data_IF_432018890871
#
_entry.id   IF_432018890871
#
_cell.length_a   1.000
_cell.length_b   1.000
_cell.length_c   1.000
_cell.angle_alpha   90.00
_cell.angle_beta   90.00
_cell.angle_gamma   90.00
#
_symmetry.space_group_name_H-M   'P 1'
#
loop_
_entity.id
_entity.type
_entity.pdbx_description
1 polymer ?
#
# COMPACT_ATOMS: atom_id res chain seq x y z
N UNK A 1 -39.70 6.70 22.16
CA UNK A 1 -38.68 6.07 21.21
C UNK A 1 -39.19 5.60 19.63
N UNK A 2 -40.40 5.03 19.40
CA UNK A 2 -40.75 4.71 18.04
C UNK A 2 -40.62 5.96 17.29
N UNK A 3 -41.29 7.08 17.62
CA UNK A 3 -41.14 8.60 16.85
C UNK A 3 -40.11 8.75 15.99
N UNK A 4 -38.81 8.42 17.31
CA UNK A 4 -37.49 8.81 16.86
C UNK A 4 -36.46 7.84 16.03
N UNK A 5 -37.47 6.48 15.94
CA UNK A 5 -36.64 5.95 15.00
C UNK A 5 -37.48 5.81 13.58
N UNK A 6 -38.52 6.16 13.71
CA UNK A 6 -39.77 6.61 12.36
C UNK A 6 -38.62 7.66 11.47
N UNK A 7 -38.67 8.84 12.40
CA UNK A 7 -37.72 9.83 11.78
C UNK A 7 -36.54 9.94 11.19
N UNK A 8 -35.79 9.02 12.02
CA UNK A 8 -34.15 8.50 11.90
C UNK A 8 -34.40 7.79 10.51
N UNK A 9 -35.81 6.66 10.27
CA UNK A 9 -35.35 6.01 8.92
C UNK A 9 -35.74 6.69 8.19
N UNK A 10 -37.00 7.79 8.09
CA UNK A 10 -36.81 8.64 7.00
C UNK A 10 -36.34 9.58 6.32
N UNK A 11 -35.29 9.68 7.26
CA UNK A 11 -34.31 10.84 7.26
C UNK A 11 -33.51 10.04 6.23
N UNK A 12 -32.89 8.80 6.52
CA UNK A 12 -32.09 7.57 6.01
C UNK A 12 -32.42 7.56 4.66
N UNK A 13 -34.08 7.32 4.50
CA UNK A 13 -34.04 6.65 3.16
C UNK A 13 -34.19 7.96 1.98
N UNK A 14 -35.00 9.58 3.15
CA UNK A 14 -34.67 10.46 2.19
C UNK A 14 -33.11 11.37 1.56
N UNK A 15 -31.94 10.94 2.41
CA UNK A 15 -30.54 11.09 2.38
C UNK A 15 -29.99 9.93 1.45
N UNK A 16 -30.41 8.44 1.25
CA UNK A 16 -30.65 7.26 0.76
C UNK A 16 -30.82 8.18 -1.15
N UNK A 17 -31.99 8.73 -1.15
CA UNK A 17 -32.96 8.61 -2.30
C UNK A 17 -32.24 10.17 -3.24
N UNK A 18 -31.77 10.98 -2.19
CA UNK A 18 -30.99 12.57 -2.65
C UNK A 18 -29.32 12.47 -2.60
N UNK A 19 -28.92 11.11 -2.31
CA UNK A 19 -27.49 10.66 -2.86
C UNK A 19 -27.22 9.94 -4.33
N UNK A 20 -28.65 9.14 -4.07
CA UNK A 20 -28.86 8.60 -5.48
C UNK A 20 -28.68 9.20 -6.79
N UNK A 21 -29.62 10.47 -6.95
CA UNK A 21 -30.32 10.93 -7.53
C UNK A 21 -29.36 11.96 -7.77
N UNK A 22 -28.10 12.34 -7.61
CA UNK A 22 -27.08 13.44 -7.74
C UNK A 22 -26.93 12.72 -9.41
N UNK A 23 -27.09 13.70 -10.12
CA UNK A 23 -26.99 13.32 -11.97
C UNK A 23 -25.32 14.12 -11.79
N UNK A 24 -24.83 12.95 -12.66
CA UNK A 24 -23.00 13.35 -12.75
C UNK A 24 -23.50 14.33 -13.26
N UNK A 25 -22.44 14.80 -12.93
CA UNK A 25 -22.15 16.59 -13.99
C UNK A 25 -21.39 16.12 -15.03
N UNK A 26 -21.73 17.27 -15.65
CA UNK A 26 -21.31 16.62 -17.38
C UNK A 26 -20.08 16.41 -17.63
N UNK A 27 -19.57 15.87 -18.11
CA UNK A 27 -18.11 15.06 -18.56
C UNK A 27 -17.38 14.26 -17.26
N UNK A 28 -18.16 13.63 -16.44
CA UNK A 28 -17.70 13.01 -15.36
C UNK A 28 -17.46 11.12 -15.95
N UNK A 29 -17.16 10.90 -15.18
CA UNK A 29 -16.69 9.30 -15.68
C UNK A 29 -18.11 8.66 -14.93
N UNK A 30 -18.60 7.43 -15.45
CA UNK A 30 -19.82 7.19 -15.03
C UNK A 30 -19.39 6.59 -13.84
N UNK A 31 -20.38 6.75 -13.01
CA UNK A 31 -20.05 6.25 -11.58
C UNK A 31 -21.08 4.31 -11.64
N UNK A 32 -20.51 3.38 -11.52
CA UNK A 32 -21.07 1.68 -11.69
C UNK A 32 -22.23 1.88 -10.48
N UNK A 33 -22.85 1.07 -10.26
CA UNK A 33 -24.08 0.95 -9.69
C UNK A 33 -24.09 0.21 -8.33
N UNK A 34 -24.29 0.53 -7.59
CA UNK A 34 -23.84 -0.04 -6.23
C UNK A 34 -25.57 -0.32 -5.54
N UNK A 35 -25.59 -1.26 -4.60
CA UNK A 35 -26.89 -1.78 -4.15
C UNK A 35 -26.88 -1.28 -2.58
N UNK A 36 -25.85 -1.20 -1.91
CA UNK A 36 -25.55 -1.05 -0.48
C UNK A 36 -24.68 0.68 -0.26
N UNK A 37 -25.46 1.92 0.29
CA UNK A 37 -24.71 3.17 0.31
C UNK A 37 -23.57 3.07 1.04
N UNK A 38 -23.41 2.30 1.63
CA UNK A 38 -22.54 2.90 3.09
C UNK A 38 -20.77 1.80 3.10
N UNK A 39 -21.65 0.55 1.86
CA UNK A 39 -20.07 -0.21 1.38
C UNK A 39 -19.98 -0.10 0.31
N UNK A 40 -21.22 0.51 -0.70
CA UNK A 40 -21.29 0.52 -2.07
C UNK A 40 -20.19 -0.95 -2.68
N UNK A 41 -19.44 -0.88 -2.99
CA UNK A 41 -18.74 -1.95 -3.90
C UNK A 41 -17.25 -2.63 -3.41
N UNK A 42 -16.95 -2.52 -1.89
CA UNK A 42 -16.06 -2.46 -1.53
C UNK A 42 -16.04 -3.61 -0.88
N UNK A 43 -16.60 -4.82 -1.09
CA UNK A 43 -17.19 -6.32 -0.70
C UNK A 43 -16.36 -6.98 -2.09
N UNK A 44 -17.00 -6.30 -3.31
CA UNK A 44 -16.74 -6.70 -4.54
C UNK A 44 -15.33 -6.91 -4.92
N UNK A 45 -14.60 -5.19 -5.21
CA UNK A 45 -13.31 -4.80 -4.69
C UNK A 45 -12.45 -5.32 -3.69
N UNK A 46 -12.71 -5.60 -2.76
CA UNK A 46 -11.60 -6.32 -1.84
C UNK A 46 -11.92 -7.91 -1.88
N UNK A 47 -12.20 -8.66 -2.20
CA UNK A 47 -12.40 -10.25 -2.55
C UNK A 47 -12.67 -10.60 -3.63
N UNK A 48 -13.21 -10.14 -4.63
CA UNK A 48 -13.08 -10.22 -6.31
C UNK A 48 -13.15 -9.26 -7.77
N UNK A 49 -12.07 -8.56 -6.64
CA UNK A 49 -11.57 -7.48 -7.28
C UNK A 49 -11.46 -7.53 -9.22
N UNK A 50 -11.05 -9.10 -9.28
CA UNK A 50 -10.42 -9.15 -10.77
C UNK A 50 -11.31 -9.31 -11.71
N UNK A 51 -12.21 -10.02 -11.29
CA UNK A 51 -13.55 -10.28 -11.94
C UNK A 51 -14.79 -9.24 -12.11
N UNK A 52 -14.66 -8.45 -10.61
CA UNK A 52 -15.50 -7.30 -10.40
C UNK A 52 -15.17 -6.19 -11.45
N UNK A 53 -13.93 -5.98 -11.66
CA UNK A 53 -13.32 -4.68 -12.58
C UNK A 53 -13.27 -5.63 -14.09
N UNK A 54 -13.08 -6.45 -14.41
CA UNK A 54 -13.69 -6.94 -15.74
C UNK A 54 -15.06 -6.73 -16.27
N UNK A 55 -15.45 -7.17 -14.96
CA UNK A 55 -17.23 -6.72 -15.72
C UNK A 55 -17.41 -5.18 -15.52
N UNK A 56 -16.82 -4.51 -15.04
CA UNK A 56 -17.17 -3.28 -15.26
C UNK A 56 -16.61 -2.21 -16.22
N UNK A 57 -15.40 -2.97 -16.96
CA UNK A 57 -14.88 -2.09 -18.08
C UNK A 57 -15.73 -2.95 -18.74
N UNK A 58 -16.14 -4.08 -19.25
CA UNK A 58 -17.04 -4.46 -20.05
C UNK A 58 -18.62 -3.63 -20.44
N UNK A 59 -18.75 -3.21 -19.32
CA UNK A 59 -20.45 -2.41 -19.02
C UNK A 59 -20.22 -0.84 -19.35
N UNK A 60 -18.84 -0.35 -18.47
CA UNK A 60 -18.85 1.10 -18.62
C UNK A 60 -17.33 1.50 -19.52
N UNK A 61 -16.69 0.96 -19.78
CA UNK A 61 -15.52 1.01 -20.61
C UNK A 61 -14.13 1.35 -19.82
N UNK A 62 -13.53 2.02 -20.62
CA UNK A 62 -12.11 2.10 -19.86
C UNK A 62 -11.96 2.86 -19.00
N UNK A 63 -12.58 3.57 -18.58
CA UNK A 63 -12.57 5.13 -17.61
C UNK A 63 -14.18 4.49 -16.48
N UNK A 64 -14.39 4.56 -15.32
CA UNK A 64 -15.34 4.28 -14.62
C UNK A 64 -15.05 4.65 -13.48
N UNK A 65 -16.12 5.11 -11.94
CA UNK A 65 -15.80 5.31 -10.73
C UNK A 65 -16.48 4.52 -10.24
N UNK A 66 -16.14 4.05 -9.09
CA UNK A 66 -16.30 3.38 -7.67
C UNK A 66 -16.79 3.71 -6.35
N UNK A 67 -17.44 3.40 -5.94
CA UNK A 67 -17.88 3.60 -4.37
C UNK A 67 -16.77 2.27 -3.24
N UNK A 68 -16.03 2.82 -2.76
CA UNK A 68 -15.43 1.97 -1.98
C UNK A 68 -14.64 2.48 -1.03
N UNK A 69 -14.62 1.73 0.76
CA UNK A 69 -14.20 2.47 1.52
C UNK A 69 -15.06 3.87 1.99
N UNK A 70 -16.24 4.12 1.64
CA UNK A 70 -16.93 5.56 1.90
C UNK A 70 -16.68 6.45 0.62
N UNK A 71 -15.33 6.42 -0.14
CA UNK A 71 -15.28 7.26 -1.28
C UNK A 71 -15.54 6.68 -2.62
N UNK A 72 -15.90 8.23 -3.34
CA UNK A 72 -15.92 7.85 -5.19
C UNK A 72 -14.24 7.53 -5.37
N UNK A 73 -13.91 6.75 -6.01
CA UNK A 73 -12.85 6.61 -6.67
C UNK A 73 -12.93 6.41 -8.26
N UNK A 74 -11.70 6.93 -8.70
CA UNK A 74 -12.08 6.80 -10.29
C UNK A 74 -11.24 5.60 -11.10
N UNK A 75 -11.34 4.55 -11.49
CA UNK A 75 -10.64 3.19 -11.71
C UNK A 75 -10.48 4.08 -13.78
N UNK A 76 -8.70 4.12 -14.02
CA UNK A 76 -8.75 4.06 -15.66
C UNK A 76 -7.60 3.10 -15.98
N UNK A 77 -8.35 2.85 -16.80
CA UNK A 77 -7.36 1.71 -17.42
C UNK A 77 -6.09 2.05 -17.69
N UNK A 78 -4.86 0.70 -17.93
CA UNK A 78 -4.02 1.04 -18.38
C UNK A 78 -3.45 1.43 -19.46
N UNK A 79 -4.29 1.78 -20.22
CA UNK A 79 -3.92 2.57 -21.70
C UNK A 79 -4.06 3.81 -21.68
N UNK A 80 -4.63 4.54 -20.38
CA UNK A 80 -4.44 5.71 -20.08
C UNK A 80 -2.75 6.26 -19.00
N UNK A 81 -2.52 5.12 -18.71
CA UNK A 81 -1.47 5.13 -17.55
C UNK A 81 -0.30 6.63 -17.98
N UNK A 82 0.26 6.00 -19.07
CA UNK A 82 0.98 7.52 -19.51
C UNK A 82 0.58 8.67 -19.51
N UNK A 83 -0.85 9.14 -19.50
CA UNK A 83 -1.22 10.47 -19.27
C UNK A 83 -1.60 10.70 -18.15
N UNK A 84 -1.61 9.83 -16.90
CA UNK A 84 -2.22 10.01 -16.34
C UNK A 84 -0.04 10.29 -15.10
N UNK A 85 0.62 9.62 -15.60
CA UNK A 85 1.60 9.71 -14.77
C UNK A 85 2.45 10.68 -15.25
N UNK A 86 2.12 11.42 -16.63
CA UNK A 86 3.16 12.98 -16.65
C UNK A 86 2.12 14.12 -16.25
N UNK A 87 1.12 13.98 -15.71
CA UNK A 87 -0.28 14.67 -15.35
C UNK A 87 0.78 15.20 -13.69
N UNK A 88 2.29 15.75 -13.73
CA UNK A 88 2.32 15.99 -12.08
C UNK A 88 1.82 17.28 -11.40
N UNK A 89 1.37 18.25 -12.30
CA UNK A 89 0.51 19.05 -11.75
C UNK A 89 -1.41 18.97 -11.36
N UNK A 90 -1.78 17.20 -12.59
CA UNK A 90 -3.20 17.49 -11.69
C UNK A 90 -3.39 16.56 -10.90
N UNK A 91 -2.19 14.95 -10.57
CA UNK A 91 -2.09 14.16 -10.04
C UNK A 91 -1.02 14.38 -8.97
N UNK A 92 -1.26 13.91 -7.51
CA UNK A 92 -0.29 14.06 -6.60
C UNK A 92 -0.14 12.26 -5.95
N UNK A 93 0.91 12.13 -6.75
CA UNK A 93 1.05 10.65 -6.22
C UNK A 93 1.91 10.39 -4.94
N UNK A 94 2.76 11.32 -4.46
CA UNK A 94 3.09 11.31 -2.89
C UNK A 94 2.36 11.25 -2.18
N UNK A 95 1.55 12.46 -2.16
CA UNK A 95 -0.11 12.36 -1.20
C UNK A 95 -0.49 10.89 -0.64
N UNK A 96 -0.68 10.33 -2.13
CA UNK A 96 -1.64 9.13 -2.22
C UNK A 96 -0.49 8.07 -1.45
N UNK A 97 0.59 8.10 -1.82
CA UNK A 97 1.62 6.99 -1.22
C UNK A 97 1.33 7.24 0.33
N UNK A 98 1.60 8.73 0.68
CA UNK A 98 1.18 8.69 2.39
C UNK A 98 -0.31 8.77 2.83
N UNK A 99 -0.77 8.51 1.99
CA UNK A 99 -2.70 8.39 2.63
C UNK A 99 -2.11 6.74 3.27
N UNK A 100 -1.48 5.70 2.17
CA UNK A 100 -1.79 4.47 2.24
C UNK A 100 -0.70 4.01 3.12
N UNK A 101 0.49 4.36 3.79
CA UNK A 101 1.34 3.74 4.62
C UNK A 101 1.35 5.24 6.17
N UNK A 102 0.91 4.77 7.19
CA UNK A 102 0.72 5.87 8.87
C UNK A 102 2.19 6.34 9.07
N UNK A 103 2.50 7.08 8.18
CA UNK A 103 4.22 7.66 8.32
C UNK A 103 4.15 8.73 9.64
N UNK A 104 3.12 9.55 9.71
CA UNK A 104 2.74 10.59 10.99
C UNK A 104 3.45 9.39 11.86
N UNK A 105 3.27 7.82 12.33
CA UNK A 105 3.34 7.45 13.22
C UNK A 105 4.57 6.56 13.19
N UNK A 106 4.71 6.17 12.06
CA UNK A 106 6.41 5.35 11.60
C UNK A 106 7.23 6.17 11.82
N UNK A 107 7.35 7.78 11.30
CA UNK A 107 8.45 8.81 10.77
C UNK A 107 8.16 9.76 11.83
N UNK A 108 7.83 10.02 12.90
CA UNK A 108 7.51 11.42 14.13
C UNK A 108 8.49 12.32 14.18
N UNK A 109 9.98 11.96 13.58
CA UNK A 109 11.02 12.73 14.14
C UNK A 109 11.88 12.69 12.85
N UNK A 110 11.07 12.54 11.31
CA UNK A 110 12.02 12.59 10.40
C UNK A 110 10.69 14.03 9.68
N UNK A 111 11.71 15.15 9.53
CA UNK A 111 10.75 16.79 9.19
C UNK A 111 9.97 16.67 8.08
N UNK A 112 8.71 17.11 8.21
CA UNK A 112 7.58 16.87 7.39
C UNK A 112 7.97 17.38 5.89
N UNK A 113 9.47 18.52 6.16
CA UNK A 113 9.53 19.28 4.94
C UNK A 113 10.37 18.47 3.81
N UNK A 114 11.24 17.77 4.22
CA UNK A 114 12.04 16.55 3.21
C UNK A 114 11.26 15.39 2.84
N UNK A 115 10.33 15.70 3.22
CA UNK A 115 9.11 14.38 2.89
C UNK A 115 8.44 14.64 1.71
N UNK A 116 7.70 15.67 1.70
CA UNK A 116 6.84 15.93 0.78
C UNK A 116 8.05 16.57 -0.88
N UNK A 117 9.27 16.11 -0.69
CA UNK A 117 10.36 16.29 -1.44
C UNK A 117 10.78 14.71 -2.15
N UNK A 118 10.45 13.48 -1.19
CA UNK A 118 11.01 12.43 -1.37
C UNK A 118 10.17 11.92 -3.25
N UNK A 119 9.55 12.16 -3.39
CA UNK A 119 9.40 11.73 -5.12
C UNK A 119 10.26 12.16 -5.88
N UNK A 120 10.56 13.83 -5.73
CA UNK A 120 11.63 14.32 -6.44
C UNK A 120 13.06 13.85 -5.81
N UNK A 121 13.31 13.45 -4.31
CA UNK A 121 15.08 12.69 -4.64
C UNK A 121 14.70 11.35 -4.95
N UNK A 122 13.74 10.65 -5.11
CA UNK A 122 13.48 9.44 -5.52
C UNK A 122 13.66 9.46 -7.27
N UNK A 123 12.94 10.28 -7.62
CA UNK A 123 13.42 10.81 -9.46
C UNK A 123 14.77 11.09 -9.36
N UNK A 124 15.55 11.59 -8.60
CA UNK A 124 16.94 12.13 -8.93
C UNK A 124 17.72 11.67 -8.42
N UNK A 125 17.85 11.15 -7.44
CA UNK A 125 18.92 10.25 -7.19
C UNK A 125 18.79 8.20 -6.91
N UNK A 126 17.19 7.82 -7.26
CA UNK A 126 17.12 6.66 -7.43
C UNK A 126 17.04 6.10 -9.10
N UNK A 127 15.69 6.55 -9.39
CA UNK A 127 15.63 6.33 -10.51
C UNK A 127 15.81 6.73 -11.81
N UNK A 128 16.55 7.88 -12.19
CA UNK A 128 17.04 8.30 -12.91
C UNK A 128 18.42 7.49 -12.91
N UNK A 129 19.09 7.38 -12.04
CA UNK A 129 20.41 6.31 -11.51
C UNK A 129 20.60 4.90 -11.52
N UNK A 130 18.97 4.52 -11.55
CA UNK A 130 18.76 3.01 -11.46
C UNK A 130 19.67 2.50 -12.79
N UNK A 131 19.80 2.69 -13.89
CA UNK A 131 21.29 1.79 -14.48
C UNK A 131 22.42 1.87 -13.92
N UNK A 132 22.64 2.65 -12.93
CA UNK A 132 23.94 2.66 -12.10
C UNK A 132 23.84 1.48 -11.15
N UNK A 133 22.65 1.61 -10.52
CA UNK A 133 22.28 0.43 -9.68
C UNK A 133 22.26 -0.87 -9.97
N UNK A 134 22.21 -1.50 -10.76
CA UNK A 134 21.38 -2.30 -12.29
C UNK A 134 22.57 -3.46 -11.54
N UNK A 135 23.44 -3.15 -12.00
CA UNK A 135 24.95 -4.54 -12.25
C UNK A 135 25.36 -4.50 -10.57
N UNK A 136 25.39 -3.46 -9.88
CA UNK A 136 25.50 -3.59 -8.14
C UNK A 136 24.43 -4.37 -7.36
N UNK A 137 23.04 -4.09 -7.76
CA UNK A 137 22.08 -4.92 -7.18
C UNK A 137 21.46 -6.54 -7.47
N UNK A 138 22.32 -6.71 -8.92
CA UNK A 138 22.55 -8.45 -9.47
C UNK A 138 23.38 -8.67 -8.62
N UNK A 139 24.56 -8.00 -8.09
CA UNK A 139 25.93 -9.40 -7.84
C UNK A 139 25.29 -9.00 -6.51
N UNK A 140 24.61 -7.93 -5.60
CA UNK A 140 24.23 -7.65 -4.12
C UNK A 140 22.77 -9.04 -4.28
N UNK A 141 22.32 -9.28 -5.44
CA UNK A 141 21.09 -10.71 -5.16
C UNK A 141 21.27 -12.02 -5.50
N UNK A 142 22.84 -12.03 -6.50
CA UNK A 142 23.34 -13.25 -6.90
C UNK A 142 24.30 -14.07 -5.35
N UNK A 143 24.48 -12.80 -4.70
CA UNK A 143 25.83 -13.03 -3.22
C UNK A 143 24.60 -13.60 -2.35
N UNK A 144 23.79 -12.93 -1.97
CA UNK A 144 22.48 -13.08 -1.29
C UNK A 144 22.03 -14.24 -1.00
N UNK A 145 21.87 -14.35 -2.54
CA UNK A 145 20.85 -15.65 -2.49
C UNK A 145 22.24 -16.99 -2.65
N UNK A 146 23.17 -16.88 -2.97
CA UNK A 146 24.88 -17.78 -2.51
C UNK A 146 24.54 -17.95 -1.29
N UNK A 147 24.47 -16.96 -0.42
CA UNK A 147 24.60 -16.64 1.25
C UNK A 147 23.66 -17.73 1.66
N UNK A 148 21.99 -17.24 1.72
CA UNK A 148 21.16 -17.93 2.18
C UNK A 148 20.44 -19.44 1.64
N UNK A 149 20.30 -19.51 0.22
CA UNK A 149 20.02 -20.64 -0.39
C UNK A 149 21.30 -21.43 -0.15
N UNK A 150 22.71 -21.23 -0.86
CA UNK A 150 23.98 -22.07 -0.61
C UNK A 150 23.42 -23.17 -1.64
N UNK A 151 24.16 -22.51 -2.57
CA UNK A 151 24.25 -23.62 -4.08
C UNK A 151 25.18 -24.63 -4.38
N UNK A 152 25.87 -24.36 -3.42
CA UNK A 152 27.33 -25.03 -3.57
C UNK A 152 27.71 -25.80 -2.97
N UNK A 153 27.03 -25.97 -1.60
CA UNK A 153 27.14 -27.05 -0.21
C UNK A 153 26.22 -28.50 0.11
N UNK A 154 26.27 -29.51 -0.41
CA UNK A 154 26.07 -30.96 -0.64
C UNK A 154 24.53 -30.83 -1.09
N UNK A 155 24.13 -31.74 -2.08
CA UNK A 155 22.79 -32.29 -2.70
C UNK A 155 22.10 -32.48 -1.84
N UNK A 156 21.84 -32.36 -0.51
CA UNK A 156 20.76 -33.00 0.86
C UNK A 156 19.45 -31.83 0.41
N UNK A 157 18.30 -32.53 0.18
CA UNK A 157 17.18 -31.59 0.44
C UNK A 157 17.51 -30.82 1.99
N UNK A 158 17.52 -29.07 1.37
CA UNK A 158 17.16 -27.99 2.36
C UNK A 158 16.08 -27.75 2.70
N UNK A 159 15.47 -27.59 4.01
CA UNK A 159 14.08 -27.76 4.53
C UNK A 159 14.32 -25.94 5.13
N UNK A 160 13.30 -25.04 4.48
CA UNK A 160 13.20 -23.93 4.97
C UNK A 160 12.09 -23.58 6.00
N UNK A 161 12.42 -23.03 7.24
CA UNK A 161 11.16 -22.73 8.15
C UNK A 161 10.13 -22.25 7.42
N UNK A 162 10.71 -20.45 7.39
CA UNK A 162 10.44 -19.73 6.77
C UNK A 162 10.76 -19.48 5.31
N UNK A 163 10.04 -19.71 3.90
CA UNK A 163 10.26 -19.52 3.05
C UNK A 163 10.59 -17.82 2.59
N UNK A 164 9.09 -16.93 3.31
CA UNK A 164 8.93 -15.60 2.86
C UNK A 164 9.88 -15.00 3.52
N UNK A 165 10.10 -15.00 5.00
CA UNK A 165 11.30 -14.36 5.41
C UNK A 165 13.01 -14.34 4.66
N UNK A 166 12.84 -15.54 4.41
CA UNK A 166 14.22 -15.81 3.27
C UNK A 166 14.37 -14.98 2.34
N UNK A 167 13.04 -14.85 1.53
CA UNK A 167 13.18 -13.79 0.06
C UNK A 167 13.19 -12.58 0.87
N UNK A 168 12.63 -12.47 1.78
CA UNK A 168 12.66 -10.47 2.45
C UNK A 168 14.21 -10.41 2.61
N UNK A 169 14.63 -11.16 2.94
CA UNK A 169 16.24 -11.16 3.35
C UNK A 169 16.68 -10.91 2.52
N UNK A 170 16.85 -11.77 1.32
CA UNK A 170 17.68 -11.89 -0.17
C UNK A 170 17.36 -10.64 -0.54
N UNK A 171 16.12 -10.03 -0.90
CA UNK A 171 15.94 -8.59 -1.18
C UNK A 171 16.70 -7.44 -0.52
N UNK A 172 16.04 -7.66 0.91
CA UNK A 172 16.51 -5.99 2.04
C UNK A 172 18.29 -6.57 1.67
N UNK A 173 18.95 -7.19 1.23
CA UNK A 173 20.35 -7.33 1.22
C UNK A 173 20.68 -5.84 0.13
N UNK A 174 20.55 -5.84 -1.56
CA UNK A 174 20.77 -5.01 -2.20
C UNK A 174 20.19 -3.30 -1.58
N UNK A 175 18.74 -3.73 -0.66
CA UNK A 175 18.22 -2.28 -0.12
C UNK A 175 19.09 -1.95 0.84
N UNK A 176 19.51 -2.19 1.85
CA UNK A 176 20.73 -2.27 2.93
C UNK A 176 21.49 -1.65 1.75
N UNK A 177 22.48 -1.84 1.08
CA UNK A 177 23.78 -1.72 -0.02
C UNK A 177 23.33 -0.64 -0.52
N UNK A 178 21.99 -0.42 -0.95
CA UNK A 178 21.18 0.79 -1.51
C UNK A 178 21.64 2.08 -0.56
N UNK A 179 20.80 1.77 0.51
CA UNK A 179 20.89 2.59 1.54
C UNK A 179 21.76 3.41 2.26
N UNK A 180 22.50 2.17 2.74
CA UNK A 180 23.72 2.50 4.00
C UNK A 180 25.34 2.04 3.47
N UNK A 181 25.29 1.45 2.26
CA UNK A 181 26.74 1.28 1.88
C UNK A 181 26.77 -0.34 1.94
N UNK A 182 27.85 -0.34 1.26
CA UNK A 182 28.31 -1.68 0.75
C UNK A 182 29.06 -2.71 1.67
N UNK A 183 29.85 -2.04 2.62
CA UNK A 183 30.40 -2.27 4.30
C UNK A 183 29.64 -2.65 5.02
N UNK A 184 28.25 -1.86 5.27
CA UNK A 184 27.84 -1.82 6.65
C UNK A 184 26.48 -2.72 6.18
N UNK A 185 26.40 -3.01 5.03
CA UNK A 185 24.86 -3.82 4.27
C UNK A 185 25.34 -5.48 4.22
N UNK A 186 26.97 -5.58 4.77
CA UNK A 186 27.81 -7.15 4.86
C UNK A 186 27.23 -7.69 6.14
N UNK A 187 26.40 -6.46 6.92
CA UNK A 187 26.11 -7.50 8.68
C UNK A 187 24.92 -7.40 8.46
N UNK A 188 24.97 -8.80 9.13
CA UNK A 188 23.58 -9.63 8.90
C UNK A 188 22.65 -8.99 9.69
N UNK A 189 22.64 -8.19 10.99
CA UNK A 189 21.56 -7.51 11.65
C UNK A 189 21.13 -6.46 11.10
N UNK A 190 21.62 -5.75 10.23
CA UNK A 190 21.51 -5.00 9.12
C UNK A 190 20.52 -5.28 8.30
N UNK A 191 20.80 -5.99 7.74
CA UNK A 191 19.96 -6.41 6.29
C UNK A 191 18.70 -7.05 7.20
N UNK A 192 18.53 -7.86 8.24
CA UNK A 192 17.47 -8.47 9.22
C UNK A 192 16.88 -7.31 9.76
N UNK A 193 16.97 -6.30 10.32
CA UNK A 193 16.62 -5.00 10.72
C UNK A 193 15.63 -4.61 9.12
N UNK A 194 16.31 -4.38 8.13
CA UNK A 194 15.44 -3.95 6.84
C UNK A 194 14.77 -5.15 6.56
N UNK A 195 14.96 -5.94 6.78
CA UNK A 195 13.65 -7.43 6.47
C UNK A 195 12.68 -7.39 6.99
N UNK A 196 12.59 -7.01 8.57
CA UNK A 196 11.95 -6.89 9.58
C UNK A 196 11.12 -5.38 9.31
N UNK A 197 11.65 -4.81 9.14
CA UNK A 197 10.67 -3.20 8.59
C UNK A 197 10.05 -3.86 7.25
N UNK A 198 10.42 -4.19 6.39
CA UNK A 198 10.02 -4.55 5.18
C UNK A 198 8.57 -5.52 5.52
N UNK A 199 8.88 -6.45 6.13
CA UNK A 199 7.57 -7.15 7.02
C UNK A 199 6.85 -6.61 7.38
N UNK A 200 6.73 -5.44 8.42
CA UNK A 200 6.05 -5.18 8.90
C UNK A 200 5.17 -3.97 8.46
N UNK A 201 5.89 -3.30 7.52
CA UNK A 201 5.29 -1.90 6.69
C UNK A 201 3.98 -3.28 5.60
N UNK A 202 4.61 -4.39 5.32
CA UNK A 202 3.85 -5.53 4.67
C UNK A 202 2.31 -5.68 5.09
N UNK A 203 2.81 -5.93 6.56
CA UNK A 203 1.07 -6.33 7.38
C UNK A 203 0.50 -4.85 7.18
N UNK A 204 1.24 -3.65 7.55
CA UNK A 204 0.24 -2.35 7.43
C UNK A 204 -0.17 -2.09 6.27
N UNK A 205 0.43 -2.33 5.28
CA UNK A 205 -0.65 -2.40 4.16
C UNK A 205 -1.59 -3.01 3.91
N UNK A 206 -1.65 -4.65 4.46
CA UNK A 206 -2.74 -5.13 4.03
C UNK A 206 -3.92 -5.26 4.99
N UNK A 207 -3.82 -3.97 6.15
CA UNK A 207 -5.00 -3.62 6.88
C UNK A 207 -6.05 -2.98 6.11
N UNK A 208 -7.27 -3.26 5.68
CA UNK A 208 -8.47 -2.28 4.49
C UNK A 208 -8.48 -1.64 5.66
N UNK A 209 -8.30 -0.22 4.33
CA UNK A 209 -8.15 0.92 5.09
C UNK A 209 -10.46 1.38 5.39
N UNK A 210 -10.72 0.38 4.71
CA UNK A 210 -12.42 0.61 5.56
C UNK A 210 -12.61 0.45 7.12
N UNK A 211 -11.79 -0.36 7.64
CA UNK A 211 -11.52 -0.34 8.90
C UNK A 211 -11.46 1.04 10.08
N UNK A 212 -10.73 1.81 9.18
CA UNK A 212 -10.67 3.47 9.21
C UNK A 212 -12.29 3.83 9.17
N UNK A 213 -12.98 3.49 8.42
CA UNK A 213 -14.42 4.07 8.51
C UNK A 213 -15.26 3.96 10.05
N UNK A 214 -15.17 2.48 10.33
CA UNK A 214 -15.59 1.87 11.31
C UNK A 214 -15.24 2.24 12.78
N UNK A 215 -13.71 2.84 12.81
CA UNK A 215 -13.29 3.73 13.64
C UNK A 215 -11.66 4.12 13.01
N UNK A 216 -12.14 5.51 13.15
CA UNK A 216 -10.97 6.77 13.03
C UNK A 216 -10.27 6.50 14.45
N UNK A 217 -8.94 6.47 13.57
CA UNK A 217 -7.46 5.86 14.38
C UNK A 217 -7.58 4.94 14.86
N UNK A 218 -8.25 3.95 14.44
CA UNK A 218 -8.04 2.45 15.28
C UNK A 218 -6.31 1.74 14.26
N UNK A 219 -6.01 2.19 13.37
CA UNK A 219 -4.40 2.42 12.75
C UNK A 219 -3.87 2.81 13.58
N UNK A 220 -4.04 3.72 14.29
CA UNK A 220 -3.50 5.00 15.34
C UNK A 220 -3.07 3.89 16.64
N UNK A 221 -4.02 3.19 17.18
CA UNK A 221 -4.43 1.96 18.33
C UNK A 221 -3.32 0.54 18.02
N UNK A 222 -3.76 0.17 16.94
CA UNK A 222 -2.99 -1.14 16.47
C UNK A 222 -1.37 -0.84 16.80
N UNK A 223 -0.97 -0.07 16.02
CA UNK A 223 0.49 0.57 16.09
C UNK A 223 1.19 0.68 17.52
N UNK A 224 0.86 1.21 18.36
CA UNK A 224 1.46 1.24 19.76
C UNK A 224 1.91 -0.30 20.31
N UNK A 225 0.78 -0.97 20.23
CA UNK A 225 0.55 -2.40 20.79
C UNK A 225 1.39 -3.25 20.47
N UNK A 226 2.24 -2.94 18.53
CA UNK A 226 3.09 -3.36 17.82
C UNK A 226 4.54 -3.40 18.07
N UNK A 227 4.75 -1.82 18.43
CA UNK A 227 5.54 -0.97 19.07
C UNK A 227 6.10 -1.75 20.22
N UNK A 228 5.16 -1.61 21.01
CA UNK A 228 5.58 -2.09 22.26
C UNK A 228 5.96 -3.71 22.65
N UNK A 229 5.17 -4.63 21.58
CA UNK A 229 5.44 -6.08 21.76
C UNK A 229 6.81 -6.30 20.83
N UNK A 230 7.09 -5.13 20.09
CA UNK A 230 8.68 -5.48 19.36
C UNK A 230 9.91 -4.38 20.07
N UNK A 231 9.28 -3.79 20.75
CA UNK A 231 10.36 -3.12 21.76
C UNK A 231 10.56 -3.91 23.16
N UNK A 232 9.59 -4.78 23.70
CA UNK A 232 10.06 -5.84 24.86
C UNK A 232 10.56 -7.00 23.94
N UNK A 233 10.65 -7.52 22.66
CA UNK A 233 11.22 -8.25 22.44
C UNK A 233 13.05 -8.02 22.07
N UNK A 234 12.90 -6.93 21.83
CA UNK A 234 14.13 -6.42 21.66
C UNK A 234 15.27 -6.02 22.66
N UNK A 235 14.08 -6.09 23.83
CA UNK A 235 14.79 -5.37 25.38
C UNK A 235 15.29 -6.86 25.91
N UNK A 236 14.68 -7.93 25.51
CA UNK A 236 14.76 -9.49 25.98
C UNK A 236 15.55 -10.28 25.35
N UNK A 237 16.41 -9.85 23.95
CA UNK A 237 17.60 -10.64 23.35
C UNK A 237 18.73 -9.94 23.76
#
# INVERSE_FOLDING_TARGET
>A
MYQTIILGSILLVSFYILKRVRKPKFNMPPLVRYKIPIIGHTYSYTFNSEEFLKQCKKEYGGIFSIYVWGQVRTIVGKEYSQEILSRDDAFNFGKAFFEIIPYDLLLKHMGLVNMLNMPKLLKEHIFCKLNFYSERMQKCLHSATQKYIDSNVHDDPKVFDNMYFLIIKIISTPVANVFIGEEESKNDEVVTTFAEFTSDLSALIKIPPFLNFFYPGLLNRILPDYKQQRLIEIMIR
#
